data_IF_917328724082
#
_entry.id   IF_917328724082
#
_cell.length_a   1.000
_cell.length_b   1.000
_cell.length_c   1.000
_cell.angle_alpha   90.00
_cell.angle_beta   90.00
_cell.angle_gamma   90.00
#
_symmetry.space_group_name_H-M   'P 1'
#
loop_
_entity.id
_entity.type
_entity.pdbx_description
1 polymer ?
#
# COMPACT_ATOMS: atom_id res chain seq x y z
N UNK A 1 2.81 -20.42 19.14
CA UNK A 1 1.51 -20.98 19.31
C UNK A 1 0.31 -20.20 19.00
N UNK A 2 -0.39 -19.96 18.34
CA UNK A 2 -1.74 -19.21 17.64
C UNK A 2 -3.13 -20.01 18.00
N UNK A 3 -3.56 -18.49 18.31
CA UNK A 3 -5.48 -19.20 18.03
C UNK A 3 -5.83 -18.72 16.82
N UNK A 4 -6.44 -20.06 15.95
CA UNK A 4 -6.54 -19.65 14.48
C UNK A 4 -7.30 -19.87 14.05
N UNK A 5 -8.69 -20.83 14.97
CA UNK A 5 -9.84 -21.36 14.64
C UNK A 5 -10.92 -20.51 14.28
N UNK A 6 -12.00 -20.61 13.35
CA UNK A 6 -12.56 -19.62 13.10
C UNK A 6 -14.01 -19.83 14.10
N UNK A 7 -14.34 -18.66 14.53
CA UNK A 7 -15.46 -18.67 15.51
C UNK A 7 -16.94 -19.35 14.84
N UNK A 8 -17.00 -20.71 15.04
CA UNK A 8 -18.49 -21.39 15.50
C UNK A 8 -18.80 -21.27 16.25
N UNK A 9 -20.64 -20.75 15.93
CA UNK A 9 -21.76 -20.83 16.83
C UNK A 9 -21.71 -22.06 18.03
N UNK A 10 -21.52 -22.98 17.75
CA UNK A 10 -21.50 -23.93 18.90
C UNK A 10 -20.79 -25.13 18.84
N UNK A 11 -19.44 -24.82 18.23
CA UNK A 11 -18.27 -25.75 18.03
C UNK A 11 -17.09 -24.69 18.44
N UNK A 12 -16.66 -23.90 19.38
CA UNK A 12 -15.46 -23.16 19.82
C UNK A 12 -14.44 -24.13 20.44
N UNK A 13 -13.25 -24.43 20.33
CA UNK A 13 -12.12 -24.94 21.16
C UNK A 13 -10.82 -24.17 20.68
N UNK A 14 -10.98 -23.01 21.65
CA UNK A 14 -9.58 -22.54 21.21
C UNK A 14 -8.51 -23.20 21.56
N UNK A 15 -7.33 -23.58 20.99
CA UNK A 15 -6.14 -24.37 20.53
C UNK A 15 -5.15 -22.98 20.84
N UNK A 16 -4.04 -22.43 21.27
CA UNK A 16 -2.78 -22.22 20.99
C UNK A 16 -1.93 -23.41 20.07
N UNK A 17 -2.09 -24.65 19.78
CA UNK A 17 -1.30 -25.46 18.96
C UNK A 17 -0.98 -24.92 17.30
N UNK A 18 -1.47 -23.98 16.71
CA UNK A 18 -1.33 -23.33 15.39
C UNK A 18 0.08 -22.47 15.66
N UNK A 19 0.74 -22.90 14.25
CA UNK A 19 2.46 -22.11 14.20
C UNK A 19 1.86 -21.49 12.40
N UNK A 20 2.67 -19.89 12.24
CA UNK A 20 2.87 -19.91 11.53
C UNK A 20 4.58 -19.67 10.97
N UNK A 21 5.15 -19.42 9.72
CA UNK A 21 6.35 -19.12 9.23
C UNK A 21 6.37 -18.46 8.47
N UNK A 22 6.73 -17.18 8.62
CA UNK A 22 7.22 -16.65 7.19
C UNK A 22 8.69 -16.78 6.73
N UNK A 23 9.04 -16.71 5.84
CA UNK A 23 10.42 -16.45 5.15
C UNK A 23 10.33 -15.86 3.73
N UNK A 24 11.74 -14.97 3.50
CA UNK A 24 11.21 -13.73 2.64
C UNK A 24 12.28 -13.06 2.00
N UNK A 25 12.21 -12.34 1.27
CA UNK A 25 12.87 -11.31 0.82
C UNK A 25 12.94 -9.96 0.52
N UNK A 26 13.01 -9.01 0.68
CA UNK A 26 12.83 -7.65 0.19
C UNK A 26 13.52 -6.76 -0.32
N UNK A 27 13.39 -6.23 -1.40
CA UNK A 27 14.47 -4.94 -2.28
C UNK A 27 13.99 -3.70 -1.94
N UNK A 28 14.73 -2.68 -1.82
CA UNK A 28 14.32 -1.53 -2.28
C UNK A 28 15.40 -0.71 -3.10
N UNK A 29 14.74 -0.07 -3.94
CA UNK A 29 15.56 0.70 -4.94
C UNK A 29 15.23 2.22 -4.76
N UNK A 30 16.12 2.68 -5.23
CA UNK A 30 15.88 4.97 -4.73
C UNK A 30 17.13 5.29 -6.12
N UNK A 31 16.93 6.11 -6.69
CA UNK A 31 17.44 6.45 -7.68
C UNK A 31 17.09 7.69 -8.40
N UNK A 32 17.95 8.92 -8.02
CA UNK A 32 17.70 10.35 -8.22
C UNK A 32 18.47 10.24 -10.24
N UNK A 33 17.45 10.05 -10.77
CA UNK A 33 17.18 9.88 -12.45
C UNK A 33 18.37 11.06 -13.13
N UNK A 34 17.63 12.72 -12.56
CA UNK A 34 17.71 13.81 -12.53
C UNK A 34 18.07 14.57 -11.46
N UNK A 35 18.66 16.32 -11.47
CA UNK A 35 18.34 17.24 -10.53
C UNK A 35 16.83 16.54 -9.84
N UNK A 36 16.07 16.83 -11.02
CA UNK A 36 14.30 16.91 -10.73
C UNK A 36 13.57 15.99 -10.50
N UNK A 37 14.13 14.40 -11.16
CA UNK A 37 13.13 13.36 -11.06
C UNK A 37 13.47 12.08 -10.04
N UNK A 38 13.21 11.42 -9.50
CA UNK A 38 13.54 10.59 -8.37
C UNK A 38 12.90 8.97 -8.95
N UNK A 39 13.14 8.17 -8.95
CA UNK A 39 12.77 6.92 -8.94
C UNK A 39 12.84 6.24 -7.61
N UNK A 40 11.33 5.62 -7.72
CA UNK A 40 11.79 4.31 -6.26
C UNK A 40 11.44 2.74 -6.49
N UNK A 41 11.47 2.33 -6.32
CA UNK A 41 10.91 0.74 -6.20
C UNK A 41 11.31 -0.15 -5.51
N UNK A 42 10.25 -1.07 -5.06
CA UNK A 42 9.77 -1.94 -3.89
C UNK A 42 9.73 -3.27 -4.65
N UNK A 43 10.00 -4.40 -3.94
CA UNK A 43 9.67 -5.88 -4.01
C UNK A 43 10.12 -6.59 -2.65
N UNK A 44 8.72 -7.43 -2.76
CA UNK A 44 8.77 -8.17 -1.38
C UNK A 44 8.27 -9.60 -1.96
N UNK A 45 8.96 -10.62 -1.50
CA UNK A 45 8.52 -11.67 -2.06
C UNK A 45 8.33 -12.54 -0.26
N UNK A 46 7.39 -13.42 -0.34
CA UNK A 46 6.98 -13.97 1.01
C UNK A 46 6.48 -15.35 1.24
N UNK A 47 7.51 -16.33 1.40
CA UNK A 47 6.60 -17.30 1.91
C UNK A 47 6.14 -17.76 2.82
N UNK A 48 4.88 -17.83 2.89
CA UNK A 48 4.00 -17.92 4.10
C UNK A 48 3.72 -19.61 4.29
N UNK A 49 3.87 -19.73 5.17
CA UNK A 49 3.63 -21.67 5.52
C UNK A 49 2.84 -21.45 7.23
N UNK A 50 1.42 -22.08 6.89
CA UNK A 50 1.19 -21.64 8.57
C UNK A 50 -0.26 -23.57 8.45
N UNK A 51 -0.01 -24.03 10.08
CA UNK A 51 -0.84 -25.07 10.35
C UNK A 51 -2.39 -24.54 10.16
N UNK A 52 -2.45 -23.88 9.48
CA UNK A 52 -3.94 -23.15 8.84
C UNK A 52 -3.99 -22.57 7.92
N UNK A 53 -4.06 -23.36 6.59
CA UNK A 53 -4.21 -22.72 5.13
C UNK A 53 -5.16 -20.94 5.34
N UNK A 54 -5.49 -20.98 6.60
CA UNK A 54 -6.36 -19.71 6.27
C UNK A 54 -5.59 -18.66 6.61
N UNK A 55 -4.09 -18.48 7.75
CA UNK A 55 -3.76 -17.79 7.99
C UNK A 55 -2.31 -17.51 6.81
N UNK A 56 -1.95 -18.52 5.74
CA UNK A 56 -1.62 -18.70 4.71
C UNK A 56 -1.90 -17.23 3.49
N UNK A 57 -3.44 -17.18 3.51
CA UNK A 57 -4.31 -16.29 2.33
C UNK A 57 -4.13 -15.00 2.80
N UNK A 58 -3.92 -14.67 3.82
CA UNK A 58 -3.63 -12.96 4.50
C UNK A 58 -2.30 -12.59 4.38
N UNK A 59 -1.35 -12.75 3.44
CA UNK A 59 -0.21 -12.30 2.99
C UNK A 59 0.00 -12.89 1.71
N UNK A 60 -0.10 -11.39 0.93
CA UNK A 60 0.56 -12.02 -0.67
C UNK A 60 1.92 -12.24 -0.77
N UNK A 61 2.14 -13.10 -1.67
CA UNK A 61 3.61 -13.89 -1.80
C UNK A 61 4.56 -12.98 -2.33
N UNK A 62 4.26 -12.14 -3.30
CA UNK A 62 4.75 -11.52 -4.17
C UNK A 62 3.78 -9.83 -4.04
N UNK A 63 4.48 -8.59 -3.46
CA UNK A 63 4.16 -7.70 -3.08
C UNK A 63 5.13 -5.96 -4.22
N UNK A 64 4.62 -5.09 -4.34
CA UNK A 64 5.75 -4.45 -4.61
C UNK A 64 5.34 -2.90 -5.19
N UNK A 65 5.94 -2.18 -5.58
CA UNK A 65 5.68 -0.17 -5.91
C UNK A 65 6.39 -0.28 -6.82
N UNK A 66 5.78 1.02 -7.77
CA UNK A 66 6.89 1.66 -8.25
C UNK A 66 6.44 3.16 -8.30
N UNK A 67 7.20 4.14 -8.04
CA UNK A 67 7.27 5.58 -7.59
C UNK A 67 7.80 6.62 -8.68
N UNK A 68 7.39 7.52 -9.20
CA UNK A 68 7.85 8.59 -9.83
C UNK A 68 7.53 9.54 -9.21
N UNK A 69 9.03 10.18 -8.74
CA UNK A 69 8.63 11.80 -8.18
C UNK A 69 9.36 13.20 -8.71
N UNK A 70 8.50 14.02 -9.19
CA UNK A 70 9.20 15.34 -9.76
C UNK A 70 9.33 16.40 -9.37
N UNK A 71 10.55 17.16 -8.98
CA UNK A 71 10.06 18.74 -8.85
C UNK A 71 10.38 19.61 -9.52
N UNK A 72 9.42 20.14 -10.22
CA UNK A 72 8.78 21.05 -11.60
C UNK A 72 9.25 22.58 -11.07
N UNK A 73 10.45 23.06 -10.23
CA UNK A 73 10.94 24.19 -9.56
C UNK A 73 9.67 25.25 -9.35
N UNK A 74 9.86 26.03 -8.55
CA UNK A 74 8.74 27.32 -8.04
C UNK A 74 8.23 27.00 -6.84
N UNK A 75 8.75 25.63 -6.28
CA UNK A 75 7.89 24.98 -5.50
C UNK A 75 6.47 24.06 -5.90
N UNK A 76 6.50 23.88 -6.97
CA UNK A 76 5.71 22.55 -7.11
C UNK A 76 6.78 21.34 -7.29
N UNK A 77 5.92 20.14 -6.98
CA UNK A 77 6.10 18.81 -7.03
C UNK A 77 4.79 18.07 -7.32
N UNK A 78 5.48 16.96 -7.88
CA UNK A 78 4.14 15.72 -8.27
C UNK A 78 4.99 14.46 -7.42
N UNK A 79 3.45 13.58 -7.30
CA UNK A 79 4.32 11.94 -7.24
C UNK A 79 3.25 11.70 -8.04
N UNK A 80 3.83 10.15 -8.53
CA UNK A 80 2.71 9.07 -9.23
C UNK A 80 3.78 7.69 -8.70
N UNK A 81 2.47 7.03 -7.86
CA UNK A 81 2.49 5.33 -7.26
C UNK A 81 1.93 4.69 -7.98
N UNK A 82 2.28 3.14 -8.35
CA UNK A 82 1.69 2.10 -8.29
C UNK A 82 2.02 0.86 -7.55
N UNK A 83 0.92 0.91 -7.22
CA UNK A 83 1.18 -0.44 -6.09
C UNK A 83 0.47 -1.44 -6.82
N UNK A 84 1.60 -2.90 -6.50
CA UNK A 84 1.25 -4.07 -6.40
C UNK A 84 0.91 -5.18 -5.82
N UNK A 85 0.48 -6.01 -5.68
CA UNK A 85 0.31 -7.31 -4.84
C UNK A 85 -0.39 -8.54 -5.36
N UNK A 86 0.05 -9.97 -5.75
CA UNK A 86 -0.79 -11.07 -5.91
C UNK A 86 -1.13 -11.45 -4.71
N UNK A 87 -2.63 -12.14 -4.81
CA UNK A 87 -3.05 -13.11 -3.77
C UNK A 87 -3.36 -12.74 -2.64
N UNK A 88 -3.47 -11.02 -2.01
CA UNK A 88 -3.95 -10.35 -0.80
C UNK A 88 -5.47 -11.14 -0.34
N UNK A 89 -5.32 -12.40 0.14
CA UNK A 89 -6.55 -13.33 0.01
C UNK A 89 -7.42 -13.56 -1.06
N UNK A 90 -6.18 -14.83 -1.74
CA UNK A 90 -6.34 -14.68 -3.24
C UNK A 90 -6.93 -13.61 -3.92
N UNK A 91 -6.76 -12.64 -3.98
CA UNK A 91 -7.22 -11.12 -4.10
C UNK A 91 -5.82 -10.83 -5.03
N UNK A 92 -5.84 -10.23 -5.81
CA UNK A 92 -4.75 -9.38 -7.10
C UNK A 92 -5.35 -7.54 -6.46
N UNK A 93 -3.94 -6.99 -6.27
CA UNK A 93 -4.33 -6.06 -5.73
C UNK A 93 -3.99 -4.83 -6.86
N UNK A 94 -4.38 -3.73 -7.08
CA UNK A 94 -3.61 -2.85 -8.56
C UNK A 94 -4.00 -1.15 -7.67
N UNK A 95 -3.11 -0.72 -7.17
CA UNK A 95 -3.60 0.67 -7.24
C UNK A 95 -2.80 1.93 -7.98
N UNK A 96 -3.32 3.10 -8.46
CA UNK A 96 -2.12 4.21 -8.49
C UNK A 96 -2.63 5.54 -7.91
N UNK A 97 -1.64 6.24 -7.35
CA UNK A 97 -1.97 7.16 -6.90
C UNK A 97 -1.10 8.15 -7.33
N UNK A 98 -2.22 9.41 -7.60
CA UNK A 98 -0.91 10.80 -7.98
C UNK A 98 -1.37 11.75 -6.86
N UNK A 99 -0.75 12.84 -7.01
CA UNK A 99 -0.19 13.77 -6.05
C UNK A 99 0.38 15.19 -6.86
N UNK A 100 -0.30 15.95 -6.53
CA UNK A 100 0.54 17.21 -7.43
C UNK A 100 0.22 18.19 -5.96
N UNK A 101 1.35 18.69 -5.66
CA UNK A 101 1.46 19.59 -4.87
C UNK A 101 2.19 21.51 -4.89
N UNK A 102 1.85 22.39 -4.10
CA UNK A 102 2.56 23.25 -4.09
C UNK A 102 2.87 23.95 -2.81
N UNK A 103 3.46 24.17 -2.66
CA UNK A 103 4.52 25.18 -1.02
C UNK A 103 4.65 25.93 -1.85
N UNK A 104 4.00 27.42 -0.76
CA UNK A 104 4.34 28.64 -0.82
C UNK A 104 4.96 29.36 0.62
N UNK A 105 5.44 30.04 0.42
CA UNK A 105 6.46 30.67 1.14
C UNK A 105 5.76 32.05 1.73
N UNK A 106 5.52 31.65 3.27
CA UNK A 106 4.66 32.90 4.19
C UNK A 106 5.71 33.40 4.95
N UNK A 107 6.66 33.92 4.45
CA UNK A 107 7.83 34.71 5.22
C UNK A 107 8.63 33.39 6.39
N UNK A 108 8.36 33.83 7.57
CA UNK A 108 8.91 32.70 8.21
C UNK A 108 8.05 31.53 8.60
N UNK A 109 7.15 31.29 7.71
CA UNK A 109 6.45 30.33 7.51
C UNK A 109 6.32 29.26 6.24
N UNK A 110 5.96 28.39 6.07
CA UNK A 110 5.98 27.72 4.83
C UNK A 110 4.13 26.87 4.53
N UNK A 111 3.47 27.24 3.36
CA UNK A 111 2.28 26.23 3.36
C UNK A 111 2.62 25.63 2.29
N UNK A 112 1.82 24.35 2.42
CA UNK A 112 1.77 23.07 1.21
C UNK A 112 0.14 23.19 1.21
N UNK A 113 -0.09 23.22 -0.06
CA UNK A 113 -1.48 22.63 -0.62
C UNK A 113 -1.06 21.26 -1.34
N UNK A 114 -2.33 20.76 -1.47
CA UNK A 114 -1.79 18.92 -2.15
C UNK A 114 -3.45 18.44 -2.49
N UNK A 115 -3.21 17.62 -3.44
CA UNK A 115 -4.29 17.40 -4.08
C UNK A 115 -3.72 16.24 -4.27
N UNK A 116 -4.50 14.57 -4.19
CA UNK A 116 -4.22 13.06 -4.12
C UNK A 116 -5.43 12.89 -5.09
N UNK A 117 -5.19 11.97 -6.43
CA UNK A 117 -6.25 10.63 -6.58
C UNK A 117 -5.82 9.31 -6.22
N UNK A 118 -6.21 8.66 -5.80
CA UNK A 118 -5.64 7.07 -5.47
C UNK A 118 -7.04 6.49 -6.39
N UNK A 119 -6.65 5.52 -7.01
CA UNK A 119 -7.52 4.96 -8.20
C UNK A 119 -6.98 3.29 -8.03
N UNK A 120 -8.01 2.84 -8.23
CA UNK A 120 -8.18 0.90 -8.15
C UNK A 120 -8.20 0.70 -9.48
N UNK A 121 -7.35 -0.04 -9.78
CA UNK A 121 -7.18 -0.53 -11.43
C UNK A 121 -7.28 -2.05 -11.36
N UNK A 122 -7.80 -2.90 -10.42
CA UNK A 122 -8.61 -4.07 -10.31
C UNK A 122 -9.90 -3.79 -9.83
N UNK A 123 -10.83 -5.21 -10.00
CA UNK A 123 -11.83 -4.71 -9.35
C UNK A 123 -12.08 -5.94 -8.74
N UNK A 124 -11.02 -6.32 -7.83
CA UNK A 124 -11.54 -7.50 -6.67
C UNK A 124 -11.86 -6.94 -5.48
N UNK A 125 -12.00 -7.10 -4.65
CA UNK A 125 -12.58 -7.24 -3.22
C UNK A 125 -10.96 -6.49 -2.87
N UNK A 126 -10.67 -5.77 -1.67
CA UNK A 126 -9.72 -5.85 -0.59
C UNK A 126 -9.31 -6.63 0.02
N UNK A 127 -9.69 -7.37 0.33
CA UNK A 127 -9.41 -9.02 1.43
C UNK A 127 -10.60 -9.84 1.37
N UNK A 128 -11.98 -9.37 2.05
CA UNK A 128 -12.69 -10.55 1.61
C UNK A 128 -14.06 -9.93 0.89
N UNK A 129 -14.71 -11.17 0.00
CA UNK A 129 -15.59 -11.00 -0.71
C UNK A 129 -16.69 -9.60 -0.60
N UNK A 130 -17.07 -9.58 0.87
CA UNK A 130 -18.05 -8.06 1.40
C UNK A 130 -17.20 -6.83 1.35
N UNK A 131 -15.79 -6.57 1.14
CA UNK A 131 -15.18 -5.76 1.21
C UNK A 131 -14.93 -5.06 -0.67
N UNK A 132 -16.20 -4.98 -1.21
CA UNK A 132 -16.25 -4.74 -2.43
C UNK A 132 -16.26 -2.66 -2.27
N UNK A 133 -15.91 -2.33 -2.28
CA UNK A 133 -16.32 -1.12 -2.59
C UNK A 133 -17.27 -0.29 -3.85
N UNK A 134 -17.96 0.28 -3.83
CA UNK A 134 -18.84 0.95 -5.32
C UNK A 134 -18.18 2.08 -5.86
N UNK A 135 -16.89 2.59 -5.07
CA UNK A 135 -16.02 3.27 -5.57
C UNK A 135 -14.70 2.98 -5.92
N UNK A 136 -14.28 3.31 -7.03
CA UNK A 136 -12.98 2.80 -7.41
C UNK A 136 -11.60 3.85 -6.91
N UNK A 137 -11.89 5.08 -6.75
CA UNK A 137 -11.30 6.00 -6.60
C UNK A 137 -11.21 6.92 -5.12
N UNK A 138 -10.84 7.72 -5.04
CA UNK A 138 -10.55 8.23 -3.56
C UNK A 138 -9.86 9.78 -4.38
N UNK A 139 -10.35 10.82 -3.60
CA UNK A 139 -9.87 12.16 -3.92
C UNK A 139 -9.38 12.81 -3.07
N UNK A 140 -8.93 13.51 -2.34
CA UNK A 140 -8.52 14.36 -1.49
C UNK A 140 -7.59 15.53 -1.72
N UNK A 141 -7.60 16.68 -0.78
CA UNK A 141 -6.97 17.85 -0.96
C UNK A 141 -6.24 18.04 0.93
N UNK A 142 -5.19 18.58 0.60
CA UNK A 142 -4.65 18.75 2.02
C UNK A 142 -3.93 20.22 2.41
N UNK A 143 -3.65 20.60 3.47
CA UNK A 143 -3.16 22.12 3.22
C UNK A 143 -2.30 21.59 4.35
N UNK A 144 -1.38 21.58 4.66
CA UNK A 144 0.26 21.91 5.72
C UNK A 144 0.86 23.26 6.22
N UNK A 145 0.71 24.25 7.46
CA UNK A 145 1.27 25.23 7.24
C UNK A 145 2.27 24.49 8.63
N UNK A 146 3.72 25.37 8.05
CA UNK A 146 5.34 25.01 8.96
C UNK A 146 5.46 26.03 9.07
N UNK A 147 6.48 26.22 10.24
CA UNK A 147 6.97 27.24 10.71
C UNK A 147 8.34 27.32 11.10
#
# INVERSE_FOLDING_TARGET
>A
GMISEPLRNNQYIASNSNESQFSGAETQFDWRLTSTDRLRLTYAYVDAQASNPLDEQLTARNSGSAGWLRDWGQGWNSALFYYAADALNGYRYERMDTRLARRIPLGKASLELAGVLQQRLDNQPTTFIDNRYDSRHVVYFSAELSF
#
